data_IF_099843462104
#
_entry.id   IF_099843462104
#
_cell.length_a   1.000
_cell.length_b   1.000
_cell.length_c   1.000
_cell.angle_alpha   90.00
_cell.angle_beta   90.00
_cell.angle_gamma   90.00
#
_symmetry.space_group_name_H-M   'P 1'
#
loop_
_entity.id
_entity.type
_entity.pdbx_description
1 polymer ?
#
# COMPACT_ATOMS: atom_id res chain seq x y z
N UNK A 1 -1.07 19.18 -9.80
CA UNK A 1 -0.95 17.88 -9.62
C UNK A 1 -2.18 17.16 -9.30
N UNK A 2 -2.42 16.03 -9.27
CA UNK A 2 -3.76 15.46 -8.48
C UNK A 2 -3.08 14.90 -7.01
N UNK A 3 -3.67 15.15 -6.06
CA UNK A 3 -3.24 14.95 -4.97
C UNK A 3 -3.43 13.66 -4.65
N UNK A 4 -2.45 12.64 -4.29
CA UNK A 4 -2.07 11.33 -3.73
C UNK A 4 -1.73 11.19 -2.67
N UNK A 5 -2.52 10.51 -1.40
CA UNK A 5 -1.77 9.40 -0.50
C UNK A 5 -1.12 8.19 -0.89
N UNK A 6 -0.86 7.61 0.17
CA UNK A 6 0.12 6.32 -0.14
C UNK A 6 -0.57 5.57 1.42
N UNK A 7 -1.13 4.26 1.00
CA UNK A 7 -1.23 3.61 1.90
C UNK A 7 0.66 2.24 1.63
N UNK A 8 0.54 2.47 3.01
CA UNK A 8 1.91 0.67 3.16
C UNK A 8 1.02 -0.31 3.41
N UNK A 9 1.40 -1.16 3.55
CA UNK A 9 0.64 -2.40 3.67
C UNK A 9 1.50 -3.42 4.38
N UNK A 10 1.43 -2.84 5.56
CA UNK A 10 3.22 -3.63 6.20
C UNK A 10 2.73 -4.97 7.48
N UNK A 11 1.50 -5.26 7.48
CA UNK A 11 0.67 -6.48 8.13
C UNK A 11 1.57 -7.61 7.16
N UNK A 12 0.77 -8.64 8.21
CA UNK A 12 0.97 -10.16 7.19
C UNK A 12 2.01 -10.72 8.10
N UNK A 13 1.21 -12.54 8.11
CA UNK A 13 1.78 -13.51 8.85
C UNK A 13 3.44 -13.60 8.57
N UNK A 14 4.61 -12.99 8.91
CA UNK A 14 5.55 -13.45 8.48
C UNK A 14 5.97 -15.12 9.65
N UNK A 15 5.36 -15.59 9.76
CA UNK A 15 5.24 -16.92 10.17
C UNK A 15 6.75 -17.55 10.21
N UNK A 16 7.57 -17.31 9.37
CA UNK A 16 8.80 -18.26 8.96
C UNK A 16 10.03 -16.99 9.35
N UNK A 17 9.81 -16.03 9.63
CA UNK A 17 11.30 -15.51 10.59
C UNK A 17 11.40 -15.05 11.32
N UNK A 18 10.21 -15.06 12.36
CA UNK A 18 10.35 -14.68 13.56
C UNK A 18 10.19 -13.49 14.42
N UNK A 19 10.23 -12.40 13.41
CA UNK A 19 9.94 -11.16 13.21
C UNK A 19 8.76 -10.44 12.46
N UNK A 20 8.09 -9.51 12.42
CA UNK A 20 7.15 -8.45 11.41
C UNK A 20 8.59 -8.28 10.51
N UNK A 21 7.97 -8.37 8.68
CA UNK A 21 8.43 -8.17 7.66
C UNK A 21 8.96 -6.82 7.22
N UNK A 22 7.81 -5.78 8.38
CA UNK A 22 8.34 -4.49 8.04
C UNK A 22 9.35 -4.08 9.01
N UNK A 23 9.96 -4.59 9.85
CA UNK A 23 10.92 -4.03 10.48
C UNK A 23 12.09 -4.87 10.20
N UNK A 24 12.64 -5.59 9.27
CA UNK A 24 13.98 -6.23 8.86
C UNK A 24 14.60 -5.14 8.67
N UNK A 25 15.45 -5.06 8.46
CA UNK A 25 17.11 -4.59 8.07
C UNK A 25 16.90 -4.39 6.55
N UNK A 26 17.10 -3.05 5.79
CA UNK A 26 17.28 -2.94 4.71
C UNK A 26 18.36 -2.30 4.34
N UNK A 27 18.44 -1.65 3.49
CA UNK A 27 19.77 -0.19 3.23
C UNK A 27 19.91 0.53 4.45
N UNK A 28 21.50 1.14 4.23
CA UNK A 28 21.69 2.22 4.85
C UNK A 28 21.41 1.81 6.56
N UNK A 29 20.57 0.94 7.29
CA UNK A 29 20.49 0.79 8.74
C UNK A 29 18.98 1.10 9.11
N UNK A 30 17.67 1.34 7.84
CA UNK A 30 17.05 1.62 7.35
C UNK A 30 16.23 0.23 7.62
N UNK A 31 14.85 0.13 8.23
CA UNK A 31 13.72 -1.04 8.31
C UNK A 31 12.98 -0.39 6.99
N UNK A 32 12.48 -1.78 6.26
CA UNK A 32 11.62 -1.67 5.36
C UNK A 32 10.46 -0.94 5.53
N UNK A 33 9.72 -0.41 6.25
CA UNK A 33 8.91 0.68 6.93
C UNK A 33 9.35 1.84 6.73
N UNK A 34 10.85 1.81 7.64
CA UNK A 34 11.52 3.27 7.65
C UNK A 34 11.45 3.56 5.86
N UNK A 35 11.72 2.37 5.18
CA UNK A 35 12.32 3.25 3.49
C UNK A 35 11.07 3.59 3.09
N UNK A 36 10.07 2.53 3.04
CA UNK A 36 8.53 3.08 1.96
C UNK A 36 8.04 4.41 2.98
N UNK A 37 8.02 4.55 4.38
CA UNK A 37 7.92 6.07 4.87
C UNK A 37 8.32 7.15 4.48
N UNK A 38 9.46 6.77 3.96
CA UNK A 38 10.34 7.68 3.71
C UNK A 38 10.14 8.15 2.20
N UNK A 39 10.39 7.72 1.80
CA UNK A 39 9.71 7.86 -0.14
C UNK A 39 8.54 8.47 0.03
N UNK A 40 7.68 8.50 0.42
CA UNK A 40 6.00 9.08 1.05
C UNK A 40 6.83 10.30 1.63
N UNK A 41 7.30 10.53 2.51
CA UNK A 41 7.67 11.57 2.62
C UNK A 41 8.34 12.46 1.66
N UNK A 42 8.89 12.16 1.46
CA UNK A 42 10.04 12.61 0.00
C UNK A 42 9.20 13.17 -1.21
N UNK A 43 8.01 12.94 -1.34
CA UNK A 43 7.32 12.50 -2.77
C UNK A 43 6.65 13.50 -2.11
N UNK A 44 6.26 14.07 -0.66
CA UNK A 44 4.89 15.25 -0.39
C UNK A 44 3.85 14.81 -0.25
N UNK A 45 3.37 13.41 -0.12
CA UNK A 45 2.16 13.13 -0.54
C UNK A 45 1.38 13.70 0.95
N UNK A 46 -0.22 13.77 0.30
CA UNK A 46 -1.34 14.67 1.38
C UNK A 46 -1.17 13.90 2.91
N UNK A 47 -1.37 12.40 2.85
CA UNK A 47 -1.41 11.59 3.87
C UNK A 47 -0.56 10.28 3.39
N UNK A 48 -0.15 9.68 4.79
CA UNK A 48 0.27 8.43 4.92
C UNK A 48 -0.26 7.73 5.63
N UNK A 49 -0.91 6.08 5.00
CA UNK A 49 -1.38 5.40 6.21
C UNK A 49 -0.70 3.99 6.30
N UNK A 50 -0.66 3.85 7.32
CA UNK A 50 0.42 2.00 7.53
C UNK A 50 -0.88 1.37 8.13
N UNK A 51 -0.73 0.18 6.99
CA UNK A 51 -1.80 -0.72 7.39
C UNK A 51 -1.00 -1.90 7.79
N UNK A 52 -1.57 -1.99 9.77
CA UNK A 52 -0.45 -3.07 10.09
C UNK A 52 -0.97 -4.85 10.44
N UNK A 53 -2.30 -4.85 9.96
CA UNK A 53 -3.34 -5.79 9.94
C UNK A 53 -3.95 -6.11 11.49
N UNK A 54 -3.26 -6.91 11.88
CA UNK A 54 -3.49 -7.07 13.67
C UNK A 54 -3.03 -7.11 14.64
N UNK A 55 -1.43 -7.19 13.97
CA UNK A 55 -0.27 -6.76 14.90
C UNK A 55 -0.22 -5.29 15.53
N UNK A 56 -0.84 -5.30 16.86
CA UNK A 56 -0.74 -4.31 17.78
C UNK A 56 0.74 -4.20 18.53
N UNK A 57 1.91 -5.22 18.28
CA UNK A 57 3.30 -4.80 18.54
C UNK A 57 4.17 -4.61 17.49
N UNK A 58 3.46 -4.70 16.31
CA UNK A 58 4.24 -3.82 14.83
C UNK A 58 3.86 -2.72 15.02
N UNK A 59 2.67 -2.23 15.16
CA UNK A 59 1.94 -1.28 15.36
C UNK A 59 2.83 -0.38 16.76
N UNK A 60 3.14 -0.26 17.68
CA UNK A 60 3.86 0.02 18.60
C UNK A 60 5.16 0.15 18.46
N UNK A 61 5.91 -0.70 17.79
CA UNK A 61 7.12 -0.24 17.02
C UNK A 61 7.09 0.54 16.27
N UNK A 62 6.45 0.76 15.55
CA UNK A 62 6.45 1.73 14.37
C UNK A 62 6.27 3.04 15.07
N UNK A 63 5.29 3.38 15.86
CA UNK A 63 5.12 4.58 16.96
C UNK A 63 6.26 4.84 17.39
N UNK A 64 7.17 3.69 18.21
CA UNK A 64 7.87 4.58 18.97
C UNK A 64 9.22 4.70 18.16
N UNK A 65 9.46 3.54 17.80
CA UNK A 65 11.17 3.63 16.87
C UNK A 65 11.22 4.52 15.54
N UNK A 66 9.94 4.70 14.67
CA UNK A 66 9.86 5.29 13.40
C UNK A 66 9.37 7.02 13.84
N UNK A 67 7.97 6.36 13.87
CA UNK A 67 7.11 8.08 14.17
C UNK A 67 7.40 8.85 14.74
N UNK A 68 7.10 8.46 16.24
CA UNK A 68 7.96 9.73 17.06
C UNK A 68 9.20 9.97 16.78
N UNK A 69 9.95 9.56 15.80
CA UNK A 69 11.56 10.79 15.53
C UNK A 69 10.96 11.42 14.85
N UNK A 70 10.02 11.95 13.90
CA UNK A 70 9.47 12.60 12.58
C UNK A 70 9.51 13.86 13.58
N UNK A 71 9.90 14.89 11.99
CA UNK A 71 9.09 15.76 12.83
C UNK A 71 7.42 15.86 12.83
N UNK A 72 7.56 17.62 13.57
CA UNK A 72 5.83 17.16 14.14
C UNK A 72 4.73 17.68 12.82
N UNK A 73 5.12 18.40 11.51
CA UNK A 73 4.65 18.40 10.48
C UNK A 73 4.62 16.87 9.53
N UNK A 74 5.83 16.25 9.67
CA UNK A 74 5.71 14.72 9.18
C UNK A 74 4.30 14.12 9.96
N UNK A 75 4.58 14.24 11.31
CA UNK A 75 3.63 13.47 11.61
C UNK A 75 2.23 13.68 11.61
N UNK A 76 1.90 14.89 10.97
CA UNK A 76 0.21 14.91 10.94
C UNK A 76 -0.14 14.20 9.38
N UNK A 77 0.96 13.99 8.64
CA UNK A 77 0.63 13.54 7.44
C UNK A 77 0.69 12.04 7.77
N UNK A 78 1.10 11.02 8.87
CA UNK A 78 1.57 9.89 9.02
C UNK A 78 0.31 9.02 10.08
N UNK A 79 -0.48 8.02 9.21
CA UNK A 79 -1.09 7.81 10.47
C UNK A 79 -1.19 6.06 10.74
N UNK A 80 -1.27 5.46 11.52
CA UNK A 80 -1.30 3.90 11.28
C UNK A 80 -2.49 3.17 11.93
N UNK A 81 -3.02 2.50 10.75
CA UNK A 81 -4.23 1.75 11.33
C UNK A 81 -4.30 0.44 11.22
N UNK A 82 -5.05 -0.34 12.39
CA UNK A 82 -5.16 -1.86 12.12
C UNK A 82 -6.21 -2.37 11.03
N UNK A 83 -6.28 -3.58 10.74
CA UNK A 83 -7.44 -4.07 10.02
C UNK A 83 -8.79 -4.09 11.02
N UNK A 84 -9.54 -3.78 10.03
CA UNK A 84 -11.06 -3.90 10.86
C UNK A 84 -11.74 -5.29 11.01
N UNK A 85 -11.25 -5.97 9.86
CA UNK A 85 -11.81 -7.35 9.61
C UNK A 85 -10.73 -8.29 9.94
N UNK A 86 -10.85 -9.38 10.64
CA UNK A 86 -9.50 -10.13 10.85
C UNK A 86 -9.39 -10.74 9.58
N UNK A 87 -8.06 -11.26 9.73
CA UNK A 87 -7.70 -12.24 8.44
C UNK A 87 -8.12 -12.32 7.17
N UNK A 88 -8.32 -11.11 6.65
CA UNK A 88 -8.28 -10.76 5.19
C UNK A 88 -7.26 -10.32 4.33
N UNK A 89 -6.23 -10.43 4.95
CA UNK A 89 -5.03 -10.33 3.79
C UNK A 89 -5.02 -9.42 3.96
N UNK A 90 -4.11 -8.67 2.38
CA UNK A 90 -3.89 -7.25 2.00
C UNK A 90 -5.59 -6.59 1.17
N UNK A 91 -6.19 -7.55 1.14
CA UNK A 91 -7.36 -6.80 0.87
C UNK A 91 -8.09 -5.89 2.32
N UNK A 92 -7.80 -6.60 3.18
CA UNK A 92 -8.58 -6.56 4.75
C UNK A 92 -7.58 -4.79 4.90
N UNK A 93 -6.37 -5.02 4.92
CA UNK A 93 -5.61 -3.37 5.37
C UNK A 93 -6.41 -2.36 4.52
N UNK A 94 -5.73 -2.81 2.71
CA UNK A 94 -6.82 -1.75 1.72
C UNK A 94 -8.01 -1.28 2.31
N UNK A 95 -9.00 -1.76 2.60
CA UNK A 95 -10.39 -1.53 3.26
C UNK A 95 -10.56 -0.79 4.57
N UNK A 96 -9.14 -1.23 5.05
CA UNK A 96 -9.56 -0.11 6.60
C UNK A 96 -8.38 0.89 6.69
N UNK A 97 -7.63 0.97 5.63
CA UNK A 97 -6.59 2.11 5.33
C UNK A 97 -7.59 3.04 4.52
N UNK A 98 -7.97 2.89 3.65
CA UNK A 98 -9.15 3.57 2.50
C UNK A 98 -10.12 4.36 3.86
N UNK A 99 -10.92 3.61 4.61
CA UNK A 99 -11.80 4.12 5.32
C UNK A 99 -11.53 5.52 6.01
N UNK A 100 -10.24 5.27 6.06
CA UNK A 100 -9.97 6.61 7.22
C UNK A 100 -9.38 7.45 6.33
N UNK A 101 -8.90 7.39 5.16
CA UNK A 101 -7.99 8.09 4.34
C UNK A 101 -8.89 9.36 3.44
N UNK A 102 -7.82 10.72 3.18
CA UNK A 102 -8.77 12.22 3.29
C UNK A 102 -8.65 12.22 1.53
N UNK A 103 -7.38 11.41 1.24
CA UNK A 103 -6.80 11.89 -0.06
C UNK A 103 -7.54 11.26 -1.35
N UNK A 104 -7.93 11.78 -2.70
CA UNK A 104 -8.67 11.84 -3.62
C UNK A 104 -8.57 10.15 -3.96
N UNK A 105 -7.07 9.88 -4.09
CA UNK A 105 -6.92 8.93 -4.44
C UNK A 105 -5.04 8.38 -3.21
N UNK A 106 -5.14 6.94 -3.58
CA UNK A 106 -4.05 6.21 -2.64
C UNK A 106 -3.19 5.25 -3.50
N UNK A 107 -1.79 5.82 -3.97
CA UNK A 107 -0.46 4.81 -4.39
C UNK A 107 -1.36 3.76 -2.98
N UNK A 108 -0.63 2.72 -3.75
CA UNK A 108 -0.70 0.93 -2.14
C UNK A 108 0.73 0.66 -2.68
N UNK A 109 1.82 0.58 -1.37
CA UNK A 109 2.56 0.25 -1.81
C UNK A 109 3.34 -1.34 -0.59
N UNK A 110 3.21 -2.55 -1.29
CA UNK A 110 3.49 -2.88 -0.05
C UNK A 110 5.02 -3.46 0.50
N UNK A 111 5.42 -3.34 1.85
CA UNK A 111 6.48 -3.34 2.78
C UNK A 111 7.51 -3.67 2.14
N UNK A 112 7.32 -4.80 1.33
CA UNK A 112 8.09 -5.91 0.73
C UNK A 112 8.62 -5.58 -0.77
N UNK A 113 8.05 -4.39 -1.28
CA UNK A 113 8.38 -3.66 -2.72
C UNK A 113 9.34 -2.38 -2.74
N UNK A 114 10.44 -2.33 -2.08
CA UNK A 114 11.50 -1.84 -1.78
C UNK A 114 11.76 -1.08 -2.96
N UNK A 115 11.62 -1.41 -3.96
CA UNK A 115 12.33 -1.00 -5.45
C UNK A 115 11.15 0.12 -6.13
N UNK A 116 9.94 0.16 -5.56
CA UNK A 116 8.74 1.14 -6.14
C UNK A 116 9.38 2.01 -5.57
N UNK A 117 9.00 3.43 -6.25
CA UNK A 117 9.11 4.39 -6.20
C UNK A 117 7.70 5.29 -6.33
N UNK A 118 7.52 6.72 -5.80
CA UNK A 118 6.47 7.37 -6.14
C UNK A 118 6.60 8.00 -7.15
N UNK A 119 7.28 8.09 -8.13
CA UNK A 119 7.83 8.63 -9.71
C UNK A 119 6.63 7.65 -10.32
N UNK A 120 6.77 6.53 -10.22
CA UNK A 120 6.00 5.42 -11.13
C UNK A 120 4.64 5.34 -10.85
N UNK A 121 4.40 5.91 -9.89
CA UNK A 121 2.61 6.21 -9.28
C UNK A 121 2.21 7.52 -9.93
N UNK A 122 2.99 8.61 -10.12
CA UNK A 122 2.82 10.18 -10.70
C UNK A 122 2.66 10.10 -12.24
N UNK A 123 3.68 8.88 -12.72
CA UNK A 123 3.89 8.64 -14.01
C UNK A 123 2.26 7.63 -14.37
N UNK A 124 1.89 6.68 -14.04
CA UNK A 124 0.58 6.26 -14.04
C UNK A 124 -0.53 6.87 -14.11
N UNK A 125 -0.20 7.50 -13.20
CA UNK A 125 -1.91 8.68 -12.59
C UNK A 125 -1.63 9.63 -14.00
N UNK A 126 -0.63 9.83 -14.33
CA UNK A 126 -0.72 11.08 -16.09
C UNK A 126 -1.12 10.33 -17.01
N UNK A 127 -0.91 9.02 -17.14
CA UNK A 127 -1.25 7.98 -18.50
C UNK A 127 -2.32 7.95 -18.33
N UNK A 128 -2.94 7.56 -17.25
CA UNK A 128 -4.61 7.83 -17.40
C UNK A 128 -5.13 9.02 -17.63
N UNK A 129 -5.64 9.83 -18.91
CA UNK A 129 -5.81 11.18 -18.86
C UNK A 129 -7.56 10.81 -18.70
N UNK A 130 -7.97 10.38 -17.95
CA UNK A 130 -9.80 10.45 -17.92
C UNK A 130 -10.19 9.86 -16.62
N UNK A 131 -11.22 10.36 -15.96
CA UNK A 131 -11.88 9.99 -14.82
C UNK A 131 -12.69 9.10 -14.10
N UNK A 132 -12.80 8.31 -14.94
CA UNK A 132 -13.86 6.80 -14.86
C UNK A 132 -13.52 5.65 -14.51
N UNK A 133 -12.17 6.14 -13.38
CA UNK A 133 -11.48 4.54 -13.22
C UNK A 133 -11.78 4.54 -11.64
N UNK A 134 -11.72 3.42 -11.07
CA UNK A 134 -11.56 2.90 -9.55
C UNK A 134 -10.72 2.61 -9.13
N UNK A 135 -9.56 2.19 -9.87
CA UNK A 135 -7.90 1.66 -9.69
C UNK A 135 -7.10 1.32 -10.73
N UNK A 136 -5.76 2.15 -10.90
CA UNK A 136 -4.59 1.67 -11.82
C UNK A 136 -3.89 0.35 -11.51
N UNK A 137 -3.63 -0.38 -12.33
CA UNK A 137 -3.03 -1.88 -11.30
C UNK A 137 -1.83 -1.90 -12.87
N UNK A 138 -0.29 -2.16 -12.21
CA UNK A 138 0.16 -2.75 -13.11
C UNK A 138 0.20 -3.65 -13.44
N UNK A 139 0.51 -4.08 -14.68
CA UNK A 139 1.04 -5.91 -14.99
C UNK A 139 2.33 -6.15 -15.77
N UNK A 140 2.68 -6.52 -15.16
CA UNK A 140 4.17 -6.79 -15.03
C UNK A 140 4.39 -7.76 -16.37
N UNK A 141 5.57 -8.58 -16.68
CA UNK A 141 6.04 -8.87 -17.80
C UNK A 141 5.07 -10.59 -17.77
N UNK A 142 4.67 -10.82 -16.41
CA UNK A 142 3.73 -12.32 -16.64
C UNK A 142 1.98 -11.82 -17.26
N UNK A 143 2.13 -10.74 -16.96
CA UNK A 143 0.75 -10.87 -18.03
C UNK A 143 -0.51 -10.50 -16.57
N UNK A 144 0.25 -10.63 -15.21
CA UNK A 144 -0.97 -10.73 -13.60
C UNK A 144 -0.72 -9.30 -13.59
N UNK A 145 -1.67 -9.19 -13.35
CA UNK A 145 -2.14 -7.45 -12.12
C UNK A 145 -1.49 -7.34 -11.10
N UNK A 146 -0.56 -6.20 -10.58
CA UNK A 146 0.07 -6.34 -9.33
C UNK A 146 -0.37 -5.38 -8.21
N UNK A 147 -1.65 -5.83 -7.76
CA UNK A 147 -2.53 -4.86 -7.03
C UNK A 147 -2.03 -4.41 -5.63
N UNK A 148 -1.21 -4.88 -5.36
CA UNK A 148 -0.37 -4.72 -3.89
C UNK A 148 0.22 -3.15 -4.38
N UNK A 149 0.55 -2.97 -6.03
CA UNK A 149 1.65 -1.66 -6.46
C UNK A 149 0.80 -0.85 -7.36
N UNK A 150 -1.14 -0.74 -6.85
CA UNK A 150 -1.82 0.23 -7.96
C UNK A 150 -2.00 1.27 -7.11
N UNK A 151 -2.79 2.08 -7.52
CA UNK A 151 -3.80 3.35 -7.12
C UNK A 151 -5.06 3.13 -6.80
N UNK A 152 -5.66 3.49 -5.76
CA UNK A 152 -7.34 3.41 -5.77
C UNK A 152 -7.65 4.48 -5.44
N UNK A 153 -9.28 4.70 -5.70
CA UNK A 153 -10.13 5.78 -5.39
C UNK A 153 -10.94 5.20 -4.17
N UNK A 154 -10.72 6.01 -3.02
CA UNK A 154 -11.22 5.95 -1.88
C UNK A 154 -12.67 5.39 -1.99
N UNK A 155 -13.57 5.66 -2.70
CA UNK A 155 -15.18 5.30 -2.94
C UNK A 155 -15.45 3.89 -3.34
N UNK A 156 -14.52 3.07 -3.44
CA UNK A 156 -14.20 1.77 -3.49
C UNK A 156 -14.45 0.64 -2.37
N UNK A 157 -14.45 1.56 -1.13
CA UNK A 157 -14.64 1.34 0.24
C UNK A 157 -16.25 0.85 0.49
N UNK A 158 -16.79 1.15 -0.42
CA UNK A 158 -18.50 0.98 -0.48
C UNK A 158 -18.64 -0.34 -0.79
N UNK A 159 -17.45 -0.82 -1.82
CA UNK A 159 -18.05 -2.75 -2.31
C UNK A 159 -17.06 -3.67 -1.36
N UNK A 160 -16.22 -3.29 -0.61
CA UNK A 160 -15.57 -4.16 -0.53
C UNK A 160 -16.08 -5.06 0.99
N UNK A 161 -17.10 -4.34 1.85
CA UNK A 161 -17.75 -5.33 2.65
C UNK A 161 -18.18 -6.22 2.06
N UNK A 162 -18.91 -6.59 0.96
CA UNK A 162 -19.37 -7.86 0.29
C UNK A 162 -18.10 -8.32 -0.07
N UNK A 163 -17.48 -7.86 -0.78
CA UNK A 163 -16.31 -9.17 -1.28
C UNK A 163 -15.44 -9.79 0.36
N UNK A 164 -15.23 -9.00 1.53
CA UNK A 164 -14.88 -9.35 2.27
C UNK A 164 -15.32 -10.36 3.17
N UNK A 165 -16.88 -10.32 3.29
CA UNK A 165 -17.86 -11.74 3.21
C UNK A 165 -17.87 -12.44 2.80
N UNK A 166 -17.19 -12.79 1.45
CA UNK A 166 -17.24 -13.50 0.59
C UNK A 166 -15.67 -14.61 0.93
N UNK A 167 -15.92 -15.83 0.01
CA UNK A 167 -15.39 -17.01 0.45
C UNK A 167 -13.65 -16.70 -0.40
N UNK A 168 -13.48 -15.66 -1.66
CA UNK A 168 -12.36 -15.21 -1.90
C UNK A 168 -12.20 -13.65 -1.67
N UNK A 169 -11.17 -13.50 -1.03
CA UNK A 169 -11.02 -12.53 -0.07
C UNK A 169 -9.58 -11.97 -0.98
N UNK A 170 -8.91 -12.25 -2.30
CA UNK A 170 -8.21 -11.69 -2.62
C UNK A 170 -8.22 -10.50 -3.47
N UNK A 171 -7.17 -9.78 -3.38
CA UNK A 171 -6.70 -8.44 -4.20
C UNK A 171 -6.94 -8.64 -5.78
N UNK A 172 -6.86 -9.77 -6.36
CA UNK A 172 -7.59 -10.10 -7.49
C UNK A 172 -8.72 -10.08 -7.34
N UNK A 173 -9.74 -11.12 -7.07
CA UNK A 173 -10.96 -11.12 -7.02
C UNK A 173 -11.37 -9.42 -6.41
N UNK A 174 -11.03 -8.85 -6.00
CA UNK A 174 -11.86 -7.54 -5.69
C UNK A 174 -11.36 -6.96 -7.07
N UNK A 175 -10.68 -6.89 -7.60
CA UNK A 175 -10.24 -6.29 -9.02
C UNK A 175 -11.49 -6.51 -9.94
N UNK A 176 -11.87 -7.51 -10.28
CA UNK A 176 -13.32 -8.09 -10.74
C UNK A 176 -14.58 -7.34 -10.30
N UNK A 177 -14.70 -7.30 -9.22
CA UNK A 177 -15.93 -6.65 -8.57
C UNK A 177 -15.86 -5.29 -8.34
N UNK A 178 -15.17 -4.97 -8.06
CA UNK A 178 -14.90 -2.86 -8.48
C UNK A 178 -15.22 -2.90 -9.63
N UNK A 179 -14.74 -3.29 -10.86
CA UNK A 179 -14.75 -2.34 -11.85
C UNK A 179 -14.00 -1.63 -12.50
N UNK A 180 -13.77 -0.92 -13.77
CA UNK A 180 -13.22 0.22 -14.18
C UNK A 180 -11.72 0.45 -13.60
N UNK A 181 -11.20 -1.14 -13.81
CA UNK A 181 -9.64 -0.67 -13.62
C UNK A 181 -9.06 -0.69 -14.58
N UNK A 182 -8.15 0.39 -14.80
CA UNK A 182 -6.84 0.70 -15.63
C UNK A 182 -6.08 0.12 -15.21
N UNK A 183 -5.12 -0.69 -16.59
CA UNK A 183 -4.39 -1.30 -16.75
C UNK A 183 -3.05 -0.90 -17.17
N UNK A 184 -2.20 -0.84 -16.77
CA UNK A 184 -0.82 -0.15 -16.97
C UNK A 184 0.12 -1.55 -17.66
N UNK A 185 0.73 -1.22 -19.07
CA UNK A 185 2.08 -2.15 -18.80
C UNK A 185 3.05 -1.51 -18.75
N UNK A 186 3.61 -2.29 -17.08
CA UNK A 186 4.58 -2.04 -16.41
C UNK A 186 5.67 -3.31 -16.51
N UNK A 187 5.69 -3.80 -17.65
CA UNK A 187 6.83 -4.95 -18.45
C UNK A 187 8.22 -4.37 -18.02
N UNK A 188 8.78 -3.38 -17.80
CA UNK A 188 10.08 -2.94 -18.10
C UNK A 188 10.26 -1.99 -16.53
N UNK A 189 9.61 -2.16 -15.43
CA UNK A 189 9.27 -2.11 -14.25
C UNK A 189 10.05 -3.19 -13.57
N UNK A 190 9.98 -4.41 -14.53
CA UNK A 190 10.14 -5.56 -13.60
C UNK A 190 10.82 -5.54 -12.25
N UNK A 191 12.07 -4.88 -12.24
CA UNK A 191 12.57 -4.74 -10.81
C UNK A 191 12.16 -3.85 -9.57
N UNK A 192 11.30 -2.75 -9.85
CA UNK A 192 10.33 -2.25 -9.44
C UNK A 192 9.27 -2.83 -8.65
N UNK A 193 8.68 -3.55 -9.22
CA UNK A 193 7.67 -4.48 -8.65
C UNK A 193 8.19 -5.55 -8.21
N UNK A 194 9.52 -6.10 -8.17
CA UNK A 194 9.57 -7.31 -7.59
C UNK A 194 9.62 -7.16 -5.58
N UNK A 195 9.51 -8.04 -4.88
CA UNK A 195 9.09 -8.44 -4.07
C UNK A 195 10.49 -9.07 -3.09
N UNK A 196 10.81 -9.08 -2.16
CA UNK A 196 11.95 -9.43 -1.28
C UNK A 196 11.16 -10.00 -0.16
N UNK A 197 11.19 -11.80 -0.76
CA UNK A 197 11.28 -13.06 -0.08
C UNK A 197 11.57 -13.60 0.56
N UNK A 198 13.11 -13.22 0.20
CA UNK A 198 14.22 -13.51 1.18
C UNK A 198 15.45 -12.83 0.87
N UNK A 199 15.93 -12.73 2.83
CA UNK A 199 17.24 -12.09 3.22
C UNK A 199 17.99 -13.44 3.21
#
# INVERSE_FOLDING_TARGET
MDKLGLIILAGGLSSRMGQPKALLPWVNGESLISHALRKGLEADVDDIIISIGDDDHLGHAIQTHIIDTLSNDEKKKVSIVRDSIERCGPLGGLYSALAVGTSPAYAVMAVDMPFMSMDLYYEWLYQVNHNNWTSIVPTGATGRPEPMAGIYRPHIVSLLPTILAGEDVSLHHALDVIGHVESIDACDYSWELSNINRF
#
